data_IF_804441527301
#
_entry.id   IF_804441527301
#
_cell.length_a   1.000
_cell.length_b   1.000
_cell.length_c   1.000
_cell.angle_alpha   90.00
_cell.angle_beta   90.00
_cell.angle_gamma   90.00
#
_symmetry.space_group_name_H-M   'P 1'
#
loop_
_entity.id
_entity.type
_entity.pdbx_description
1 polymer ?
#
# COMPACT_ATOMS: atom_id res chain seq x y z
N UNK A 1 13.48 22.44 -13.78
CA UNK A 1 14.18 21.76 -12.93
C UNK A 1 13.99 22.87 -11.74
N UNK A 2 13.77 22.30 -10.47
CA UNK A 2 13.73 23.09 -9.65
C UNK A 2 15.31 23.65 -8.99
N UNK A 3 15.48 24.56 -8.66
CA UNK A 3 16.95 25.00 -8.35
C UNK A 3 17.17 25.46 -7.02
N UNK A 4 18.12 24.51 -6.10
CA UNK A 4 18.60 25.11 -4.56
C UNK A 4 18.03 26.12 -4.45
N UNK A 5 18.41 27.56 -4.55
CA UNK A 5 17.48 28.41 -4.00
C UNK A 5 16.49 28.62 -3.97
N UNK A 6 15.41 28.08 -4.70
CA UNK A 6 14.28 28.14 -4.59
C UNK A 6 13.38 28.11 -3.52
N UNK A 7 12.18 28.30 -3.06
CA UNK A 7 11.50 28.52 -1.99
C UNK A 7 11.22 27.44 -1.37
N UNK A 8 10.70 25.90 -2.38
CA UNK A 8 10.71 24.67 -2.81
C UNK A 8 11.82 23.82 -1.88
N UNK A 9 12.48 24.16 -2.63
CA UNK A 9 14.16 23.49 -2.23
C UNK A 9 14.58 24.02 -0.36
N UNK A 10 14.38 25.28 -0.35
CA UNK A 10 14.56 25.67 1.15
C UNK A 10 13.53 25.44 2.30
N UNK A 11 12.05 25.20 1.81
CA UNK A 11 10.75 24.61 2.76
C UNK A 11 11.45 22.63 2.85
N UNK A 12 11.98 22.23 1.91
CA UNK A 12 11.88 20.49 2.21
C UNK A 12 12.91 20.23 3.02
N UNK A 13 14.64 21.13 3.10
CA UNK A 13 15.49 21.10 3.49
C UNK A 13 15.35 21.50 5.40
N UNK A 14 14.42 22.31 5.62
CA UNK A 14 13.86 23.12 6.63
C UNK A 14 15.17 24.25 7.19
N UNK A 15 15.61 24.71 6.09
CA UNK A 15 15.91 26.38 5.63
C UNK A 15 16.93 26.56 4.40
N UNK A 16 17.01 27.56 4.12
CA UNK A 16 18.74 28.00 3.21
C UNK A 16 19.25 26.85 3.31
N UNK A 17 19.65 26.48 2.76
CA UNK A 17 21.04 25.30 2.25
C UNK A 17 22.21 25.78 2.43
N UNK A 18 23.84 25.69 3.09
CA UNK A 18 25.04 26.36 2.92
C UNK A 18 25.50 25.84 1.53
N UNK A 19 25.88 26.79 0.71
CA UNK A 19 26.88 26.64 -0.65
C UNK A 19 25.70 26.67 -1.76
N UNK A 20 24.17 26.63 -1.07
CA UNK A 20 23.29 26.70 -2.64
C UNK A 20 22.94 28.03 -3.34
N UNK A 21 23.71 27.86 -4.62
CA UNK A 21 23.60 28.51 -5.64
C UNK A 21 22.46 28.28 -6.79
N UNK A 22 22.14 29.49 -7.54
CA UNK A 22 21.06 29.31 -8.69
C UNK A 22 21.15 28.43 -9.35
N UNK A 23 22.63 27.57 -10.07
CA UNK A 23 22.54 26.82 -10.86
C UNK A 23 22.84 25.11 -10.29
N UNK A 24 22.67 25.24 -9.16
CA UNK A 24 22.57 23.83 -8.26
C UNK A 24 21.10 23.34 -8.07
N UNK A 25 20.63 22.29 -8.66
CA UNK A 25 19.55 21.32 -8.91
C UNK A 25 19.01 20.90 -7.20
N UNK A 26 17.81 21.44 -7.24
CA UNK A 26 17.31 21.16 -5.90
C UNK A 26 17.67 19.77 -5.81
N UNK A 27 18.43 18.61 -5.24
CA UNK A 27 18.25 17.07 -5.04
C UNK A 27 17.57 16.47 -4.54
N UNK A 28 17.06 15.20 -4.46
CA UNK A 28 16.33 14.54 -3.38
C UNK A 28 17.06 13.10 -2.99
N UNK A 29 16.76 12.34 -1.67
CA UNK A 29 17.06 11.34 -1.67
C UNK A 29 15.99 10.78 -0.96
N UNK A 30 15.20 9.73 -1.49
CA UNK A 30 14.51 8.51 -0.30
C UNK A 30 14.66 7.19 -0.25
N UNK A 31 14.97 6.78 0.78
CA UNK A 31 15.10 5.60 1.50
C UNK A 31 13.53 4.96 1.49
N UNK A 32 13.22 3.62 1.08
CA UNK A 32 12.25 2.91 1.41
C UNK A 32 12.63 2.11 2.62
N UNK A 33 11.54 0.82 3.90
CA UNK A 33 11.58 0.32 4.47
C UNK A 33 12.38 -0.97 4.23
N UNK A 34 11.88 -1.50 2.88
CA UNK A 34 12.83 -2.65 2.39
C UNK A 34 14.33 -2.38 2.23
N UNK A 35 14.81 -0.92 2.14
CA UNK A 35 15.86 -0.30 1.70
C UNK A 35 16.45 0.09 0.82
N UNK A 36 15.53 -0.21 -0.05
CA UNK A 36 15.60 0.11 -1.47
C UNK A 36 15.51 2.00 -1.26
N UNK A 37 16.13 2.14 -2.44
CA UNK A 37 16.52 3.73 -2.53
C UNK A 37 16.42 4.47 -3.90
N UNK A 38 15.69 5.79 -4.09
CA UNK A 38 15.66 6.91 -5.07
C UNK A 38 16.63 8.27 -5.06
N UNK A 39 17.40 8.57 -5.65
CA UNK A 39 18.07 9.42 -5.55
C UNK A 39 18.22 10.22 -7.01
N UNK A 40 17.48 11.67 -7.21
CA UNK A 40 17.90 12.46 -7.72
C UNK A 40 17.06 14.13 -7.86
N UNK A 41 17.10 14.54 -8.73
CA UNK A 41 16.47 16.19 -8.96
C UNK A 41 14.71 16.47 -8.63
N UNK A 42 14.56 17.28 -8.05
CA UNK A 42 13.35 17.84 -8.30
C UNK A 42 12.83 18.55 -9.66
N UNK A 43 11.94 18.72 -9.99
CA UNK A 43 11.38 19.47 -11.26
C UNK A 43 9.88 19.24 -11.01
N UNK A 44 9.65 20.52 -11.89
CA UNK A 44 8.14 21.09 -11.87
C UNK A 44 7.53 20.92 -13.02
N UNK A 45 6.46 19.91 -13.37
CA UNK A 45 5.54 19.71 -14.16
C UNK A 45 4.28 19.66 -13.99
N UNK A 46 3.24 19.60 -15.50
CA UNK A 46 2.03 19.73 -14.97
C UNK A 46 1.85 17.89 -14.41
N UNK A 47 0.91 18.25 -13.73
CA UNK A 47 -0.20 17.04 -13.37
C UNK A 47 -1.33 17.03 -13.86
N UNK A 48 -1.68 16.18 -14.52
CA UNK A 48 -3.23 15.75 -15.22
C UNK A 48 -3.84 14.90 -14.34
N UNK A 49 -5.11 15.19 -13.96
CA UNK A 49 -6.14 14.17 -13.17
C UNK A 49 -7.65 14.66 -13.74
N UNK A 50 -8.27 13.34 -13.22
CA UNK A 50 -9.96 13.61 -13.56
C UNK A 50 -10.76 14.03 -12.85
N UNK A 51 -11.25 15.59 -12.52
CA UNK A 51 -12.17 16.09 -12.07
C UNK A 51 -13.58 15.27 -11.95
N UNK A 52 -14.21 14.62 -11.06
CA UNK A 52 -15.80 14.52 -11.28
C UNK A 52 -16.07 15.57 -11.14
N UNK A 53 -17.34 15.67 -11.85
CA UNK A 53 -18.02 16.98 -11.87
C UNK A 53 -19.34 16.77 -12.08
N UNK A 54 -20.23 15.22 -11.93
CA UNK A 54 -21.60 14.46 -11.95
C UNK A 54 -20.74 12.95 -11.83
N UNK A 55 -22.17 12.78 -11.52
CA UNK A 55 -22.44 11.30 -10.80
C UNK A 55 -21.72 10.25 -12.21
N UNK A 56 -20.84 9.67 -12.35
CA UNK A 56 -20.32 9.06 -12.99
C UNK A 56 -19.49 9.79 -14.16
N UNK A 57 -19.16 10.88 -14.24
CA UNK A 57 -18.89 11.92 -15.14
C UNK A 57 -17.62 12.48 -14.66
N UNK A 58 -16.42 12.91 -15.49
CA UNK A 58 -15.56 13.60 -14.81
C UNK A 58 -14.78 14.18 -16.05
N UNK A 59 -14.05 15.04 -15.98
CA UNK A 59 -13.14 15.90 -17.12
C UNK A 59 -11.54 16.20 -16.31
N UNK A 60 -10.96 16.30 -17.37
CA UNK A 60 -9.51 16.47 -17.34
C UNK A 60 -9.50 17.85 -16.79
N UNK A 61 -8.76 18.09 -15.44
CA UNK A 61 -8.33 19.01 -14.77
C UNK A 61 -6.69 18.89 -14.98
N UNK A 62 -5.93 20.41 -14.43
CA UNK A 62 -4.77 19.96 -14.37
C UNK A 62 -4.04 20.86 -13.20
N UNK A 63 -2.98 20.55 -12.94
CA UNK A 63 -1.81 21.69 -11.81
C UNK A 63 -0.67 21.22 -11.97
N UNK A 64 -0.07 22.06 -11.67
CA UNK A 64 1.73 22.14 -11.51
C UNK A 64 2.06 21.74 -10.47
N UNK A 65 2.75 21.04 -10.16
CA UNK A 65 3.33 20.00 -8.77
C UNK A 65 5.15 19.63 -9.36
N UNK A 66 5.76 19.67 -8.39
CA UNK A 66 6.85 19.18 -7.98
C UNK A 66 7.15 17.91 -7.74
N UNK A 67 7.87 17.24 -8.23
CA UNK A 67 7.99 15.86 -7.73
C UNK A 67 9.59 15.30 -8.06
N UNK A 68 9.94 14.04 -7.88
CA UNK A 68 11.31 13.59 -7.91
C UNK A 68 11.62 13.42 -9.27
N UNK A 69 12.55 13.59 -10.12
CA UNK A 69 13.06 12.95 -11.11
C UNK A 69 14.06 12.07 -10.82
N UNK A 70 14.12 10.59 -10.77
CA UNK A 70 14.87 10.16 -10.39
C UNK A 70 15.99 9.41 -11.01
N UNK A 71 17.22 9.86 -11.06
CA UNK A 71 18.95 9.61 -11.52
C UNK A 71 19.05 8.22 -11.53
N UNK A 72 19.37 7.84 -9.83
CA UNK A 72 19.93 6.65 -9.37
C UNK A 72 18.58 5.96 -8.54
N UNK A 73 18.79 4.81 -9.02
CA UNK A 73 17.76 3.47 -8.12
C UNK A 73 19.01 3.05 -7.50
N UNK A 74 18.19 2.08 -5.98
CA UNK A 74 18.99 1.03 -5.64
C UNK A 74 17.83 0.41 -5.04
N UNK A 75 18.61 -1.08 -4.46
CA UNK A 75 17.36 -2.10 -4.00
C UNK A 75 16.71 -2.51 -4.92
N UNK A 76 15.02 -2.87 -4.40
CA UNK A 76 14.65 -3.34 -5.44
C UNK A 76 14.39 -2.56 -6.74
N UNK A 77 14.03 -1.31 -6.25
CA UNK A 77 13.66 -0.06 -7.16
C UNK A 77 14.34 -0.21 -8.54
N UNK A 78 15.79 -0.32 -8.30
CA UNK A 78 16.60 -0.98 -9.92
C UNK A 78 16.72 -2.14 -10.24
N UNK A 79 15.60 -3.33 -10.11
CA UNK A 79 15.70 -4.32 -10.43
C UNK A 79 14.81 -4.55 -11.63
N UNK A 80 14.86 -5.09 -12.51
CA UNK A 80 14.21 -4.92 -14.25
C UNK A 80 13.16 -5.57 -13.68
N UNK A 81 12.67 -7.11 -12.92
CA UNK A 81 11.73 -7.75 -12.90
C UNK A 81 10.42 -6.82 -11.81
N UNK A 82 10.99 -5.28 -11.89
CA UNK A 82 9.59 -4.92 -10.68
C UNK A 82 10.08 -3.22 -11.15
N UNK A 83 10.28 -3.03 -12.38
CA UNK A 83 10.42 -1.98 -12.80
C UNK A 83 9.28 -1.03 -13.38
N UNK A 84 9.20 0.11 -12.62
CA UNK A 84 7.72 0.99 -12.16
C UNK A 84 8.43 2.38 -12.87
N UNK A 85 7.57 3.13 -13.74
CA UNK A 85 8.20 4.49 -14.27
C UNK A 85 7.63 5.58 -13.24
N UNK A 86 7.41 5.46 -11.83
CA UNK A 86 7.46 6.35 -10.44
C UNK A 86 6.76 5.67 -9.69
N UNK A 87 6.91 6.96 -8.91
CA UNK A 87 5.62 6.24 -7.21
C UNK A 87 4.93 7.19 -6.70
N UNK A 88 3.38 7.51 -6.92
CA UNK A 88 3.07 8.78 -6.21
C UNK A 88 2.96 8.40 -4.91
N UNK A 89 3.62 8.66 -4.10
CA UNK A 89 3.51 8.62 -2.40
C UNK A 89 2.40 9.72 -2.22
N UNK A 90 1.14 9.26 -1.15
CA UNK A 90 0.38 10.19 -0.47
C UNK A 90 0.79 10.34 0.59
N UNK A 91 2.24 10.24 1.41
CA UNK A 91 2.20 10.49 3.11
C UNK A 91 2.02 12.32 3.09
N UNK A 92 2.48 12.32 4.17
CA UNK A 92 1.95 13.44 4.67
C UNK A 92 2.67 15.25 4.96
N UNK A 93 4.28 14.71 3.87
CA UNK A 93 4.76 15.74 3.68
C UNK A 93 4.24 16.83 2.73
N UNK A 94 5.25 18.03 3.26
CA UNK A 94 4.50 19.49 2.22
C UNK A 94 5.02 19.01 0.89
N UNK A 95 5.96 18.10 0.98
CA UNK A 95 6.59 18.13 -0.74
C UNK A 95 5.33 17.07 -1.43
N UNK A 96 4.47 15.86 -0.64
CA UNK A 96 4.16 15.22 -1.29
C UNK A 96 2.65 16.51 -2.37
N UNK A 97 2.30 15.37 -3.49
CA UNK A 97 1.20 15.69 -4.40
C UNK A 97 -0.16 16.32 -3.65
N UNK A 98 -0.59 16.07 -3.42
CA UNK A 98 -1.77 16.20 -2.07
C UNK A 98 -1.68 17.28 -1.51
N UNK A 99 -0.14 17.61 -0.59
CA UNK A 99 0.08 18.59 -0.19
C UNK A 99 -0.22 19.93 -0.48
N UNK A 100 0.76 19.95 -1.61
CA UNK A 100 1.19 20.64 -3.32
C UNK A 100 -0.84 21.16 -3.79
N UNK A 101 -0.99 20.24 -3.99
CA UNK A 101 -2.77 20.76 -4.61
C UNK A 101 -3.51 21.32 -3.63
N UNK A 102 -3.51 20.98 -2.11
CA UNK A 102 -4.38 21.18 -1.03
C UNK A 102 -3.41 22.87 -1.19
N UNK A 103 -2.54 23.10 -0.92
CA UNK A 103 -1.56 24.09 -0.23
C UNK A 103 -2.29 25.31 -1.65
N UNK A 104 -2.70 24.59 -3.06
CA UNK A 104 -2.95 25.39 -4.55
C UNK A 104 -4.36 26.04 -4.35
N UNK A 105 -5.31 25.27 -3.49
CA UNK A 105 -6.58 25.47 -3.14
C UNK A 105 -7.61 24.66 -4.43
N UNK A 106 -6.84 23.14 -4.54
CA UNK A 106 -7.62 22.78 -5.51
C UNK A 106 -8.24 21.67 -5.02
N UNK A 107 -7.48 21.02 -3.96
CA UNK A 107 -8.35 19.37 -3.27
C UNK A 107 -8.32 19.84 -2.29
N UNK A 108 -9.12 19.19 -0.90
CA UNK A 108 -8.76 18.99 0.41
C UNK A 108 -8.02 17.59 0.42
N UNK A 109 -7.41 18.14 1.71
CA UNK A 109 -6.14 16.99 2.06
C UNK A 109 -7.09 15.76 3.00
N UNK A 110 -7.81 15.28 2.06
CA UNK A 110 -8.86 14.14 2.29
C UNK A 110 -8.67 13.02 1.24
N UNK A 111 -8.38 11.91 0.90
CA UNK A 111 -8.36 10.93 -0.01
C UNK A 111 -8.99 9.41 0.11
N UNK A 112 -9.26 9.01 -0.68
CA UNK A 112 -9.53 7.33 -0.04
C UNK A 112 -9.17 6.54 -1.31
N UNK A 113 -9.27 5.03 -0.74
CA UNK A 113 -9.05 3.93 -1.69
C UNK A 113 -9.92 2.85 -1.67
N UNK A 114 -9.89 2.02 -2.47
CA UNK A 114 -10.59 0.13 -2.27
C UNK A 114 -10.01 -0.15 -3.62
N UNK A 115 -9.19 -1.27 -3.45
CA UNK A 115 -7.94 -2.16 -4.45
C UNK A 115 -9.12 -3.74 -4.15
N UNK A 116 -9.25 -4.14 -5.33
CA UNK A 116 -9.84 -5.26 -5.09
C UNK A 116 -8.20 -6.23 -5.74
N UNK A 117 -7.73 -6.62 -5.15
CA UNK A 117 -6.66 -8.04 -5.16
C UNK A 117 -6.95 -8.92 -6.58
N UNK A 118 -8.32 -9.37 -6.34
CA UNK A 118 -8.59 -10.63 -7.75
C UNK A 118 -8.92 -10.23 -8.64
N UNK A 119 -9.62 -9.46 -8.95
CA UNK A 119 -10.02 -8.51 -10.30
C UNK A 119 -8.83 -7.71 -10.99
N UNK A 120 -8.30 -7.04 -10.06
CA UNK A 120 -7.52 -5.79 -10.23
C UNK A 120 -8.53 -4.66 -10.43
N UNK A 121 -8.32 -3.51 -10.30
CA UNK A 121 -8.36 -2.41 -10.41
C UNK A 121 -9.64 -1.41 -9.06
N UNK A 122 -9.87 -0.96 -8.81
CA UNK A 122 -10.70 -0.46 -7.53
C UNK A 122 -11.10 1.33 -7.96
N UNK A 123 -11.40 1.94 -6.56
CA UNK A 123 -11.84 3.15 -6.55
C UNK A 123 -10.36 3.69 -6.17
N UNK A 124 -10.19 5.06 -6.77
CA UNK A 124 -9.10 6.05 -6.07
C UNK A 124 -9.80 7.57 -6.01
N UNK A 125 -10.02 8.28 -5.06
CA UNK A 125 -10.04 9.68 -5.12
C UNK A 125 -9.69 9.93 -4.20
N UNK A 126 -9.22 11.50 -4.46
CA UNK A 126 -9.41 13.17 -3.68
C UNK A 126 -10.65 13.61 -3.38
N UNK A 127 -10.91 13.84 -1.69
CA UNK A 127 -11.97 14.23 -1.54
C UNK A 127 -12.78 13.86 -0.50
N UNK A 128 -14.40 14.24 0.05
CA UNK A 128 -14.87 13.95 0.76
C UNK A 128 -15.11 12.68 0.88
N UNK A 129 -15.47 11.38 0.92
CA UNK A 129 -16.48 10.18 0.63
C UNK A 129 -17.47 10.18 1.86
N UNK A 130 -18.24 10.32 0.96
CA UNK A 130 -19.79 10.43 2.10
C UNK A 130 -20.70 9.70 2.08
N UNK A 131 -20.53 8.67 1.31
CA UNK A 131 -21.39 7.51 1.11
C UNK A 131 -20.28 6.38 0.70
N UNK A 132 -19.87 5.04 1.02
CA UNK A 132 -20.88 4.74 2.85
C UNK A 132 -20.51 5.36 3.71
N UNK A 133 -20.72 5.42 4.91
CA UNK A 133 -20.28 6.03 6.11
C UNK A 133 -19.07 4.84 6.42
N UNK A 134 -18.27 5.03 7.08
CA UNK A 134 -16.72 4.75 7.59
C UNK A 134 -16.60 5.00 8.84
N UNK A 135 -16.40 4.55 9.89
CA UNK A 135 -15.65 4.47 11.06
C UNK A 135 -14.46 4.98 11.39
N UNK A 136 -13.67 5.64 11.73
CA UNK A 136 -12.63 6.46 11.89
C UNK A 136 -12.04 6.32 13.35
N UNK A 137 -10.52 5.91 13.03
CA UNK A 137 -9.80 6.24 14.60
C UNK A 137 -8.45 7.23 13.96
N UNK A 138 -8.26 7.68 15.41
CA UNK A 138 -7.22 9.01 15.43
C UNK A 138 -5.57 8.51 14.53
N UNK A 139 -5.54 9.25 13.86
CA UNK A 139 -3.58 9.40 13.60
C UNK A 139 -3.02 9.52 14.92
N UNK A 140 -1.85 8.80 14.89
CA UNK A 140 -0.68 9.08 16.15
C UNK A 140 0.21 10.45 15.72
N UNK A 141 0.39 11.11 16.03
CA UNK A 141 0.74 12.45 15.79
C UNK A 141 2.64 12.21 15.68
N UNK A 142 3.29 13.07 15.22
CA UNK A 142 4.44 13.21 14.87
C UNK A 142 5.02 11.89 14.56
N UNK A 143 4.65 10.85 13.74
CA UNK A 143 5.13 9.56 13.10
C UNK A 143 5.54 10.13 11.69
N UNK A 144 6.41 9.28 10.81
CA UNK A 144 6.08 9.31 9.77
C UNK A 144 5.55 8.92 8.51
N UNK A 145 4.57 7.92 9.40
CA UNK A 145 3.64 6.89 8.52
C UNK A 145 2.99 7.36 8.80
N UNK A 146 1.33 6.58 8.29
CA UNK A 146 -0.24 6.75 9.34
C UNK A 146 -0.30 5.42 10.35
N UNK A 147 0.00 5.95 11.16
CA UNK A 147 0.07 5.31 12.20
C UNK A 147 -0.99 5.29 12.45
N UNK A 148 -1.57 4.11 13.74
CA UNK A 148 -2.89 3.65 13.92
C UNK A 148 -2.64 2.93 15.23
N UNK A 149 -3.11 3.42 16.48
CA UNK A 149 -3.51 2.32 17.88
C UNK A 149 -4.12 0.84 17.59
N UNK A 150 -3.48 0.02 17.79
CA UNK A 150 -3.57 -1.18 17.41
C UNK A 150 -3.91 -1.58 19.64
N UNK A 151 -5.23 -2.38 19.68
CA UNK A 151 -5.60 -1.96 21.08
C UNK A 151 -5.48 -4.05 21.57
N UNK A 152 -5.89 -4.66 20.41
CA UNK A 152 -6.13 -5.90 20.53
C UNK A 152 -6.70 -7.21 18.96
N UNK A 153 -6.34 -8.04 19.54
CA UNK A 153 -6.47 -9.26 18.28
C UNK A 153 -7.21 -10.26 18.74
N UNK A 154 -8.15 -10.48 17.86
CA UNK A 154 -9.08 -11.51 18.09
C UNK A 154 -8.72 -12.66 16.90
N UNK A 155 -8.96 -14.22 17.67
CA UNK A 155 -8.65 -15.08 16.31
C UNK A 155 -9.78 -15.94 16.46
N UNK A 156 -10.74 -16.19 15.66
CA UNK A 156 -12.09 -16.90 15.30
C UNK A 156 -12.58 -16.32 16.69
N UNK A 157 -12.50 -15.20 17.48
CA UNK A 157 -13.57 -14.36 18.28
C UNK A 157 -13.51 -14.47 19.54
N UNK A 158 -11.88 -14.94 19.76
CA UNK A 158 -10.97 -14.93 20.98
C UNK A 158 -10.22 -14.35 20.90
N UNK A 159 -10.13 -13.17 22.16
CA UNK A 159 -8.80 -12.37 22.18
C UNK A 159 -7.24 -12.95 22.77
N UNK A 160 -6.62 -12.41 21.87
CA UNK A 160 -5.30 -12.83 22.17
C UNK A 160 -4.39 -12.52 23.54
N UNK A 161 -3.90 -13.49 24.15
CA UNK A 161 -3.21 -13.10 25.89
C UNK A 161 -1.87 -12.36 25.48
N UNK A 162 -1.76 -11.23 25.05
CA UNK A 162 -0.82 -10.54 24.32
C UNK A 162 -0.14 -9.44 25.69
N UNK A 163 1.19 -9.53 25.43
CA UNK A 163 1.82 -8.65 26.93
C UNK A 163 1.45 -6.89 26.46
N UNK A 164 0.67 -6.12 27.28
CA UNK A 164 0.03 -5.20 27.26
C UNK A 164 1.18 -4.10 26.49
N UNK A 165 2.21 -4.11 26.99
CA UNK A 165 3.43 -3.51 26.00
C UNK A 165 3.62 -3.68 24.57
N UNK A 166 2.94 -4.35 23.89
CA UNK A 166 3.16 -4.65 22.29
C UNK A 166 2.09 -3.62 21.82
N UNK A 167 1.07 -3.20 22.23
CA UNK A 167 -0.04 -2.19 22.54
C UNK A 167 0.58 -0.61 22.81
N UNK A 168 1.17 -0.54 23.90
CA UNK A 168 1.33 0.44 24.30
C UNK A 168 1.76 1.67 23.50
N UNK A 169 1.20 2.75 23.42
CA UNK A 169 1.98 3.96 22.74
C UNK A 169 3.18 4.11 23.06
N UNK A 170 4.06 4.32 22.42
CA UNK A 170 5.50 4.89 22.06
C UNK A 170 6.02 5.48 20.88
N UNK A 171 7.29 5.94 21.17
CA UNK A 171 8.08 7.12 19.85
C UNK A 171 8.59 5.60 18.75
N UNK A 172 8.31 4.82 19.19
CA UNK A 172 8.67 3.67 18.32
C UNK A 172 7.84 2.64 17.61
N UNK A 173 6.02 2.89 18.60
CA UNK A 173 5.20 1.85 18.26
C UNK A 173 3.80 2.76 17.46
N UNK A 174 3.46 1.80 17.46
CA UNK A 174 2.18 2.24 16.82
C UNK A 174 1.76 1.44 15.29
N UNK A 175 0.74 0.76 14.42
CA UNK A 175 0.40 0.24 13.49
C UNK A 175 0.07 1.16 11.92
N UNK A 176 1.58 0.37 11.38
CA UNK A 176 1.16 1.20 10.02
C UNK A 176 0.03 0.71 9.15
N UNK A 177 -0.27 1.77 8.44
CA UNK A 177 -1.45 1.19 7.38
C UNK A 177 -0.95 1.47 6.00
N UNK A 178 -0.26 0.92 5.39
CA UNK A 178 0.35 1.22 4.06
C UNK A 178 0.35 -0.11 2.43
N UNK A 179 -0.55 0.95 2.10
CA UNK A 179 -0.93 0.14 0.73
C UNK A 179 0.01 -0.17 -0.73
N UNK A 180 1.28 0.36 0.03
CA UNK A 180 2.92 0.25 -0.87
C UNK A 180 3.59 -0.98 -0.65
N UNK A 181 3.19 -1.66 0.62
CA UNK A 181 3.78 -2.90 0.78
C UNK A 181 2.49 -4.09 0.66
N UNK A 182 2.83 -4.93 0.02
CA UNK A 182 2.13 -6.18 -0.28
C UNK A 182 1.65 -7.07 1.42
N UNK A 183 2.33 -7.27 1.97
CA UNK A 183 2.42 -8.19 2.98
C UNK A 183 2.39 -7.57 4.29
N UNK A 184 1.21 -8.26 5.32
CA UNK A 184 1.62 -7.48 6.74
C UNK A 184 2.79 -8.27 7.53
N UNK A 185 3.69 -7.21 8.23
CA UNK A 185 4.44 -7.70 9.16
C UNK A 185 4.12 -7.29 10.62
N UNK A 186 4.54 -8.31 11.34
CA UNK A 186 3.78 -8.73 12.96
C UNK A 186 5.32 -9.20 13.61
N UNK A 187 5.30 -7.91 14.91
CA UNK A 187 6.25 -8.54 15.87
C UNK A 187 6.36 -9.96 15.88
N UNK A 188 7.77 -10.59 16.13
CA UNK A 188 7.63 -11.99 16.24
C UNK A 188 6.65 -12.73 17.28
N UNK A 189 6.50 -11.94 18.54
CA UNK A 189 5.50 -12.48 19.44
C UNK A 189 4.13 -12.61 19.30
N UNK A 190 3.88 -11.47 18.40
CA UNK A 190 2.25 -11.44 17.84
C UNK A 190 2.19 -12.25 16.86
N UNK A 191 3.22 -12.64 15.76
CA UNK A 191 3.26 -13.60 14.76
C UNK A 191 3.26 -15.09 15.40
N UNK A 192 3.59 -15.75 16.26
CA UNK A 192 3.55 -16.94 16.48
C UNK A 192 2.33 -16.95 17.21
N UNK A 193 1.86 -16.06 18.16
CA UNK A 193 0.55 -16.40 18.51
C UNK A 193 -0.94 -16.42 17.75
N UNK A 194 -0.61 -15.35 16.83
CA UNK A 194 -1.67 -15.73 15.76
C UNK A 194 -1.68 -16.89 14.88
N UNK A 195 -0.22 -16.90 14.39
CA UNK A 195 -0.38 -18.24 13.81
C UNK A 195 -0.66 -19.30 14.64
N UNK A 196 -0.36 -19.52 15.68
CA UNK A 196 -0.81 -21.09 16.35
C UNK A 196 -2.32 -20.73 16.70
N UNK A 197 -3.25 -19.58 16.79
CA UNK A 197 -4.27 -19.50 17.06
C UNK A 197 -5.28 -20.02 15.65
N UNK A 198 -4.86 -19.58 14.39
CA UNK A 198 -5.16 -19.68 13.68
C UNK A 198 -5.13 -21.41 12.80
N UNK A 199 -4.10 -21.81 13.00
CA UNK A 199 -3.83 -23.70 12.63
C UNK A 199 -4.03 -24.25 13.69
N UNK A 200 -4.82 -23.35 15.31
CA UNK A 200 -5.14 -24.70 16.08
C UNK A 200 -5.93 -25.97 16.01
N UNK A 201 -6.98 -25.63 14.95
CA UNK A 201 -7.60 -27.09 13.94
C UNK A 201 -6.84 -27.61 13.64
N UNK A 202 -5.83 -27.18 12.72
CA UNK A 202 -4.80 -27.86 11.82
C UNK A 202 -3.63 -28.09 11.76
N UNK A 203 -3.89 -28.96 13.04
CA UNK A 203 -2.12 -28.94 13.24
C UNK A 203 -1.54 -30.29 13.04
N UNK A 204 -2.15 -30.70 11.73
CA UNK A 204 -1.35 -31.89 10.86
C UNK A 204 -1.04 -31.19 9.80
N UNK A 205 -1.18 -29.84 9.94
CA UNK A 205 -0.96 -29.13 8.00
C UNK A 205 0.86 -28.70 8.44
N UNK A 206 1.68 -29.49 7.42
CA UNK A 206 2.69 -29.53 7.20
C UNK A 206 3.15 -28.21 6.42
N UNK A 207 4.22 -27.07 7.22
CA UNK A 207 4.59 -26.10 5.79
C UNK A 207 6.09 -26.55 5.62
N UNK A 208 5.69 -25.62 4.48
CA UNK A 208 7.33 -25.96 3.51
C UNK A 208 7.41 -24.31 3.19
N UNK A 209 8.83 -24.24 2.83
CA UNK A 209 9.54 -22.92 2.34
C UNK A 209 9.53 -22.97 0.68
N UNK A 210 8.39 -21.81 0.42
CA UNK A 210 8.61 -21.61 -1.01
C UNK A 210 9.13 -20.26 -1.05
N UNK A 211 10.06 -20.23 -1.82
CA UNK A 211 10.92 -18.23 -2.12
C UNK A 211 11.14 -17.55 -1.25
N UNK A 212 10.91 -18.14 0.12
CA UNK A 212 11.14 -17.33 1.75
C UNK A 212 9.38 -16.80 2.46
N UNK A 213 8.72 -17.63 1.83
CA UNK A 213 6.77 -17.73 2.43
C UNK A 213 6.74 -19.29 2.88
N UNK A 214 5.78 -18.51 4.20
CA UNK A 214 5.29 -19.98 4.75
C UNK A 214 4.01 -20.53 3.90
N UNK A 215 4.11 -21.59 3.34
CA UNK A 215 3.15 -22.18 2.65
C UNK A 215 2.74 -23.48 2.85
N UNK A 216 1.81 -23.90 2.70
CA UNK A 216 0.87 -25.56 2.99
C UNK A 216 -0.33 -25.45 1.74
N UNK A 217 -0.30 -27.00 2.17
CA UNK A 217 -1.24 -28.02 0.84
C UNK A 217 -2.80 -27.76 1.95
N UNK A 218 -3.84 -27.26 0.70
CA UNK A 218 -5.26 -27.71 1.42
C UNK A 218 -6.46 -27.50 0.30
N UNK A 219 -6.73 -28.79 0.21
CA UNK A 219 -7.46 -28.69 -0.92
C UNK A 219 -9.03 -28.20 -0.46
N UNK A 220 -9.19 -27.45 0.32
CA UNK A 220 -10.94 -27.04 0.89
C UNK A 220 -10.62 -25.12 0.47
N UNK A 221 -11.71 -24.67 0.93
CA UNK A 221 -11.97 -23.45 0.75
C UNK A 221 -11.26 -22.78 2.46
N UNK A 222 -10.05 -21.96 2.00
CA UNK A 222 -9.87 -21.45 2.98
C UNK A 222 -10.36 -20.39 4.35
N UNK A 223 -11.57 -20.31 3.41
CA UNK A 223 -12.65 -19.08 3.76
C UNK A 223 -13.71 -20.05 5.11
N UNK A 224 -13.65 -21.61 4.68
CA UNK A 224 -13.91 -23.06 5.10
C UNK A 224 -13.68 -23.03 6.36
N UNK A 225 -12.35 -22.90 6.09
CA UNK A 225 -11.37 -23.90 6.96
C UNK A 225 -10.79 -23.27 8.00
N UNK A 226 -10.46 -21.90 8.28
CA UNK A 226 -9.85 -20.85 8.77
C UNK A 226 -10.50 -19.74 9.76
N UNK A 227 -9.73 -19.24 10.81
CA UNK A 227 -11.15 -18.48 11.11
C UNK A 227 -10.59 -17.12 10.91
N UNK A 228 -11.55 -16.06 11.16
CA UNK A 228 -11.32 -14.52 10.36
C UNK A 228 -10.50 -14.06 11.95
N UNK A 229 -9.59 -13.10 11.50
CA UNK A 229 -8.70 -12.14 12.58
C UNK A 229 -9.31 -10.94 12.28
N UNK A 230 -9.33 -10.69 13.49
CA UNK A 230 -10.37 -8.99 14.03
C UNK A 230 -8.96 -8.51 14.77
N UNK A 231 -8.59 -7.18 13.84
CA UNK A 231 -7.43 -5.95 14.70
C UNK A 231 -8.38 -5.09 15.21
N UNK A 232 -8.35 -4.39 16.71
CA UNK A 232 -9.24 -3.60 17.35
C UNK A 232 -8.36 -2.24 17.40
N UNK A 233 -9.13 -1.59 16.83
CA UNK A 233 -8.32 -0.01 17.06
C UNK A 233 -8.85 0.89 17.96
N UNK A 234 -8.60 1.85 18.39
CA UNK A 234 -9.11 3.31 19.37
C UNK A 234 -10.50 3.46 18.32
N UNK A 235 -11.12 4.27 18.85
CA UNK A 235 -12.99 4.22 18.89
C UNK A 235 -13.61 3.12 18.01
N UNK A 236 -13.27 1.36 18.98
CA UNK A 236 -13.81 0.86 18.45
C UNK A 236 -14.28 -0.10 17.24
N UNK A 237 -13.30 0.72 16.37
CA UNK A 237 -12.93 0.93 15.04
C UNK A 237 -12.48 -0.84 14.55
N UNK A 238 -12.84 -1.92 14.03
CA UNK A 238 -12.27 -3.34 13.61
C UNK A 238 -11.72 -2.95 12.63
N UNK A 239 -10.91 -3.97 12.37
CA UNK A 239 -10.41 -4.68 10.60
C UNK A 239 -10.60 -6.19 10.75
N UNK A 240 -11.33 -6.30 9.89
CA UNK A 240 -11.48 -7.89 10.05
C UNK A 240 -11.08 -8.46 8.66
N UNK A 241 -9.68 -9.13 8.70
CA UNK A 241 -9.15 -9.70 7.95
C UNK A 241 -9.40 -11.34 7.33
N UNK A 242 -9.97 -11.92 6.60
CA UNK A 242 -10.24 -12.93 6.19
C UNK A 242 -9.45 -14.54 5.94
N UNK A 243 -9.90 -15.06 5.59
CA UNK A 243 -9.06 -16.17 5.26
C UNK A 243 -8.07 -16.20 3.82
N UNK A 244 -9.07 -15.69 3.10
CA UNK A 244 -7.91 -15.64 1.67
C UNK A 244 -7.86 -13.82 1.68
N UNK A 245 -7.49 -13.16 2.58
CA UNK A 245 -7.01 -11.68 3.17
C UNK A 245 -5.72 -12.13 3.43
N UNK A 246 -5.49 -13.33 4.37
CA UNK A 246 -4.09 -13.23 5.21
C UNK A 246 -3.69 -14.56 4.52
N UNK A 247 -4.18 -15.16 3.92
CA UNK A 247 -3.59 -16.33 2.56
C UNK A 247 -3.72 -16.12 1.09
N UNK A 248 -2.73 -16.36 0.23
CA UNK A 248 -2.37 -15.90 -1.20
C UNK A 248 -2.20 -17.85 -1.54
N UNK A 249 -2.63 -17.30 -3.24
CA UNK A 249 -2.85 -19.24 -3.74
C UNK A 249 -1.41 -18.75 -4.31
N UNK A 250 -0.62 -20.27 -4.16
CA UNK A 250 0.52 -20.57 -4.94
C UNK A 250 0.32 -21.89 -6.25
N UNK A 251 -0.90 -22.20 -6.36
CA UNK A 251 -1.32 -23.11 -7.16
C UNK A 251 -1.55 -24.18 -6.49
N UNK A 252 -2.10 -25.52 -7.03
CA UNK A 252 -2.36 -26.76 -7.01
C UNK A 252 -2.46 -26.79 -5.49
N UNK A 253 -3.94 -26.23 -4.77
CA UNK A 253 -4.16 -25.89 -3.70
C UNK A 253 -2.98 -25.93 -2.32
N UNK A 254 -2.05 -25.43 -3.05
CA UNK A 254 -1.09 -24.68 -2.04
C UNK A 254 -1.17 -22.66 -1.71
N UNK A 255 -1.10 -22.47 -0.43
CA UNK A 255 -1.50 -21.23 0.32
C UNK A 255 -0.88 -21.18 0.99
N UNK A 256 0.23 -20.04 0.80
CA UNK A 256 1.12 -18.89 1.61
C UNK A 256 0.65 -18.25 2.51
N UNK A 257 1.43 -18.02 3.51
CA UNK A 257 0.95 -17.00 4.45
C UNK A 257 1.21 -15.47 4.51
N UNK A 258 0.42 -14.82 4.18
CA UNK A 258 0.45 -13.09 3.63
C UNK A 258 1.24 -12.62 5.33
N UNK A 259 1.72 -13.22 5.69
CA UNK A 259 2.15 -12.62 7.34
C UNK A 259 3.54 -12.67 7.35
N UNK A 260 4.19 -11.94 7.72
CA UNK A 260 6.04 -12.01 7.79
C UNK A 260 6.18 -11.45 9.33
N UNK A 261 7.26 -12.28 9.60
CA UNK A 261 7.64 -11.19 11.45
C UNK A 261 8.67 -9.93 10.65
N UNK A 262 8.04 -9.09 11.69
CA UNK A 262 8.28 -7.76 11.36
C UNK A 262 9.96 -7.35 11.53
N UNK A 263 10.56 -7.84 12.66
CA UNK A 263 12.11 -7.37 12.75
C UNK A 263 12.94 -7.94 11.73
N UNK A 264 12.60 -9.09 10.90
CA UNK A 264 13.49 -9.30 9.25
C UNK A 264 13.52 -8.24 8.90
N UNK A 265 12.22 -7.03 8.51
CA UNK A 265 12.30 -5.98 7.44
C UNK A 265 12.99 -4.39 8.33
N UNK A 266 12.88 -4.35 9.62
CA UNK A 266 13.68 -3.36 9.77
C UNK A 266 15.66 -3.22 10.00
N UNK A 267 15.64 -2.40 9.20
CA UNK A 267 17.09 -2.18 9.29
C UNK A 267 18.26 -1.61 10.75
N UNK A 268 16.93 -1.27 11.64
CA UNK A 268 17.12 -1.32 12.68
C UNK A 268 17.15 -2.35 13.90
N UNK A 269 16.51 -3.73 13.10
CA UNK A 269 16.40 -4.76 14.59
C UNK A 269 15.08 -4.35 15.39
N UNK A 270 13.87 -3.25 14.74
CA UNK A 270 13.03 -3.02 15.68
C UNK A 270 11.97 -3.48 15.20
N UNK A 271 10.56 -4.07 15.88
CA UNK A 271 9.46 -5.18 16.14
C UNK A 271 8.68 -3.48 15.42
N UNK A 272 8.06 -4.17 14.27
CA UNK A 272 7.20 -3.29 12.92
C UNK A 272 5.80 -3.97 13.00
N UNK A 273 4.90 -3.30 13.07
CA UNK A 273 3.41 -3.79 12.88
C UNK A 273 2.98 -2.99 11.91
N UNK A 274 2.58 -4.05 10.70
CA UNK A 274 2.39 -3.45 9.16
C UNK A 274 1.34 -3.90 8.61
N UNK A 275 0.34 -3.08 8.31
CA UNK A 275 -0.80 -4.26 7.49
C UNK A 275 -0.77 -3.62 6.08
N UNK A 276 -0.71 -4.60 5.15
CA UNK A 276 -0.21 -4.37 4.31
C UNK A 276 -1.28 -4.26 3.10
N UNK A 277 -1.09 -4.54 1.98
CA UNK A 277 -2.02 -4.28 0.84
C UNK A 277 -3.20 -5.77 0.53
N UNK A 278 -3.00 -6.62 1.03
CA UNK A 278 -3.77 -7.95 1.29
C UNK A 278 -4.57 -8.02 2.12
N UNK A 279 -4.10 -7.34 3.31
CA UNK A 279 -5.27 -6.94 4.59
C UNK A 279 -6.43 -6.03 4.03
N UNK A 280 -5.95 -4.94 3.43
CA UNK A 280 -6.65 -3.86 2.97
C UNK A 280 -7.63 -3.64 1.67
N UNK A 281 -6.97 -5.00 1.17
CA UNK A 281 -7.95 -5.52 0.11
C UNK A 281 -9.93 -5.59 0.52
N UNK A 282 -10.33 -5.37 -0.59
CA UNK A 282 -11.87 -5.20 -0.71
C UNK A 282 -12.64 -4.33 0.78
N UNK A 283 -11.24 -3.39 1.31
CA UNK A 283 -11.81 -2.65 2.27
C UNK A 283 -11.70 -1.25 1.70
N UNK A 284 -13.10 -0.39 1.38
CA UNK A 284 -12.95 1.19 1.45
C UNK A 284 -11.85 1.73 2.79
N UNK A 285 -10.90 2.40 2.45
CA UNK A 285 -9.76 3.16 3.19
C UNK A 285 -10.15 4.44 3.36
N UNK A 286 -10.61 5.26 4.08
CA UNK A 286 -10.60 6.63 4.15
C UNK A 286 -9.31 7.91 4.92
N UNK A 287 -8.78 8.34 4.08
CA UNK A 287 -7.35 9.20 5.18
C UNK A 287 -8.29 10.79 4.93
N UNK A 288 -8.56 11.20 6.35
CA UNK A 288 -8.77 12.46 6.07
C UNK A 288 -7.35 13.17 6.97
N UNK A 289 -6.64 13.87 6.68
CA UNK A 289 -5.90 14.51 7.41
C UNK A 289 -5.75 15.98 7.47
N UNK A 290 -7.11 16.38 7.44
CA UNK A 290 -7.78 17.68 7.85
C UNK A 290 -8.04 17.24 9.54
N UNK A 291 -8.76 16.11 9.26
CA UNK A 291 -8.63 15.76 11.10
C UNK A 291 -8.17 14.83 11.42
N UNK A 292 -7.07 14.61 10.92
CA UNK A 292 -6.01 13.39 11.67
C UNK A 292 -6.47 12.37 11.54
N UNK A 293 -7.78 11.41 11.02
CA UNK A 293 -8.03 10.43 11.35
C UNK A 293 -8.12 9.41 9.92
N UNK A 294 -7.87 8.11 10.45
CA UNK A 294 -8.51 7.21 9.25
C UNK A 294 -9.24 6.26 9.33
N UNK A 295 -9.98 5.46 8.48
CA UNK A 295 -10.99 4.94 8.40
C UNK A 295 -11.26 3.60 7.38
N UNK A 296 -11.75 2.30 7.95
CA UNK A 296 -12.18 1.56 6.72
C UNK A 296 -13.40 0.75 7.07
N UNK A 297 -13.61 0.09 6.19
CA UNK A 297 -15.16 -0.89 6.26
C UNK A 297 -15.03 -1.89 5.13
N UNK A 298 -15.38 -3.13 5.21
CA UNK A 298 -15.66 -3.74 3.91
C UNK A 298 -16.33 -3.66 2.95
N UNK A 299 -16.15 -3.37 1.42
CA UNK A 299 -16.59 -2.64 0.58
C UNK A 299 -16.49 -3.73 -0.95
N UNK A 300 -17.13 -3.49 -1.63
CA UNK A 300 -16.96 -4.03 -2.83
C UNK A 300 -16.51 -2.88 -3.99
N UNK A 301 -14.97 -2.81 -4.29
CA UNK A 301 -14.06 -2.06 -4.80
C UNK A 301 -14.56 -2.34 -6.13
N UNK A 302 -15.34 -3.03 -6.88
CA UNK A 302 -16.08 -3.14 -8.23
C UNK A 302 -17.23 -2.29 -7.89
N UNK A 303 -17.50 -1.64 -7.23
CA UNK A 303 -19.00 -0.64 -6.99
C UNK A 303 -18.43 0.71 -7.05
N UNK A 304 -18.87 1.25 -6.24
CA UNK A 304 -19.26 3.13 -6.27
C UNK A 304 -19.07 3.30 -5.43
N UNK A 305 -18.49 5.33 -4.75
CA UNK A 305 -18.56 5.79 -4.05
C UNK A 305 -19.18 7.23 -3.81
N UNK A 306 -20.05 7.84 -3.39
CA UNK A 306 -20.20 9.14 -3.25
C UNK A 306 -19.48 10.14 -2.47
N UNK A 307 -18.81 10.74 -3.52
CA UNK A 307 -17.36 11.97 -2.61
C UNK A 307 -18.66 13.55 -2.93
N UNK A 308 -18.52 14.77 -2.19
CA UNK A 308 -18.84 15.49 -1.97
C UNK A 308 -18.11 16.51 -2.70
N UNK A 309 -18.55 17.58 -3.80
CA UNK A 309 -18.08 18.65 -4.05
C UNK A 309 -17.93 20.11 -2.72
N UNK A 310 -16.66 20.40 -2.46
CA UNK A 310 -16.03 21.59 -1.86
C UNK A 310 -16.85 22.65 -1.46
N UNK A 311 -17.02 22.73 -2.97
CA UNK A 311 -17.36 24.27 -3.40
C UNK A 311 -18.76 24.32 -3.42
N UNK A 312 -19.85 23.55 -3.65
CA UNK A 312 -20.88 23.30 -4.02
C UNK A 312 -21.87 22.64 -3.01
N UNK A 313 -21.08 21.66 -2.23
CA UNK A 313 -21.71 20.64 -1.63
C UNK A 313 -22.61 19.42 -1.99
N UNK A 314 -22.16 20.00 -3.35
CA UNK A 314 -23.09 18.72 -4.12
C UNK A 314 -22.27 16.87 -3.96
N UNK A 315 -23.49 15.71 -3.56
CA UNK A 315 -22.91 14.81 -4.03
C UNK A 315 -22.49 13.98 -5.50
N UNK A 316 -21.27 13.61 -5.62
CA UNK A 316 -21.54 12.50 -6.92
C UNK A 316 -20.74 11.77 -6.54
N UNK A 317 -21.58 10.66 -7.45
CA UNK A 317 -21.13 8.92 -7.37
C UNK A 317 -19.37 9.06 -8.53
N UNK A 318 -19.02 8.17 -8.26
CA UNK A 318 -17.33 7.42 -8.55
C UNK A 318 -17.33 6.48 -8.22
N UNK A 319 -17.44 5.71 -9.87
CA UNK A 319 -17.56 4.13 -10.44
C UNK A 319 -15.92 3.67 -9.85
N UNK A 320 -15.09 2.59 -9.28
CA UNK A 320 -14.25 1.79 -9.96
C UNK A 320 -13.97 1.61 -11.39
N UNK A 321 -13.07 1.88 -11.30
CA UNK A 321 -12.18 1.60 -12.61
C UNK A 321 -10.80 0.36 -13.00
N UNK A 322 -10.94 -0.32 -13.89
CA UNK A 322 -10.13 -1.25 -14.12
C UNK A 322 -8.23 -0.24 -14.21
N UNK A 323 -7.75 -0.88 -13.69
CA UNK A 323 -6.32 -0.78 -13.59
C UNK A 323 -5.96 -1.99 -14.62
N UNK A 324 -5.97 -1.59 -16.17
CA UNK A 324 -4.98 -2.20 -16.85
C UNK A 324 -3.89 -3.08 -16.64
N UNK A 325 -3.78 -4.28 -16.49
CA UNK A 325 -2.56 -5.03 -16.14
C UNK A 325 -1.75 -4.91 -17.07
N UNK A 326 -0.83 -3.84 -16.45
CA UNK A 326 0.49 -3.74 -16.76
C UNK A 326 1.37 -5.20 -17.04
N UNK A 327 1.20 -6.02 -18.07
CA UNK A 327 1.32 -7.00 -19.00
C UNK A 327 0.67 -8.18 -18.21
N UNK A 328 -0.47 -8.81 -18.64
CA UNK A 328 -0.97 -10.32 -18.69
C UNK A 328 0.66 -11.49 -19.74
N UNK A 329 1.33 -11.76 -18.47
CA UNK A 329 2.12 -13.06 -18.64
C UNK A 329 1.20 -14.19 -18.82
N UNK A 330 0.15 -14.94 -19.88
CA UNK A 330 -0.12 -15.84 -19.94
C UNK A 330 0.86 -16.76 -20.12
N UNK A 331 0.88 -17.82 -18.84
CA UNK A 331 1.67 -18.85 -18.82
C UNK A 331 0.61 -20.15 -19.48
N UNK A 332 0.79 -19.87 -20.92
CA UNK A 332 0.25 -20.70 -21.34
C UNK A 332 1.41 -22.16 -21.32
N UNK A 333 1.06 -23.18 -20.10
CA UNK A 333 1.31 -24.38 -20.31
C UNK A 333 1.13 -25.15 -21.75
N UNK A 334 1.82 -25.18 -22.70
CA UNK A 334 1.42 -25.96 -24.06
C UNK A 334 2.81 -26.57 -23.54
N UNK A 335 2.46 -27.80 -23.60
CA UNK A 335 3.05 -29.29 -24.05
C UNK A 335 3.28 -29.68 -25.57
N UNK A 336 3.83 -29.94 -25.77
CA UNK A 336 4.46 -30.47 -27.68
C UNK A 336 4.66 -28.86 -28.76
N UNK A 337 5.78 -29.15 -29.05
CA UNK A 337 6.65 -30.23 -30.17
C UNK A 337 8.25 -29.24 -30.05
N UNK A 338 8.65 -30.17 -29.97
CA UNK A 338 10.34 -30.44 -30.17
C UNK A 338 10.74 -31.22 -30.95
N UNK A 339 10.71 -31.58 -32.20
CA UNK A 339 11.17 -32.23 -33.27
C UNK A 339 11.49 -31.63 -34.39
N UNK A 340 13.16 -31.86 -34.02
CA UNK A 340 13.25 -31.40 -35.64
C UNK A 340 13.89 -31.09 -36.96
N UNK A 341 14.61 -30.36 -37.22
CA UNK A 341 15.34 -30.17 -38.13
C UNK A 341 17.14 -30.17 -38.07
N UNK A 342 17.75 -31.04 -37.98
CA UNK A 342 19.03 -31.26 -38.97
C UNK A 342 18.86 -31.54 -39.81
N UNK A 343 19.70 -30.63 -41.19
CA UNK A 343 20.01 -31.38 -41.85
C UNK A 343 21.51 -29.67 -42.93
N UNK A 344 22.48 -30.32 -42.66
CA UNK A 344 23.38 -29.80 -43.41
C UNK A 344 23.30 -29.16 -44.85
N UNK A 345 24.27 -28.35 -44.98
CA UNK A 345 25.53 -28.34 -46.28
C UNK A 345 26.73 -27.28 -45.95
N UNK A 346 27.39 -28.24 -46.53
CA UNK A 346 29.08 -28.02 -45.80
C UNK A 346 29.53 -26.93 -47.19
N UNK A 347 30.64 -26.34 -46.54
CA UNK A 347 32.03 -26.36 -47.75
C UNK A 347 31.86 -25.20 -48.66
N UNK A 348 33.09 -24.33 -48.72
CA UNK A 348 34.01 -24.41 -49.82
C UNK A 348 34.94 -22.83 -49.65
N UNK A 349 36.03 -23.77 -49.03
CA UNK A 349 37.71 -22.33 -49.18
C UNK A 349 37.85 -21.75 -48.40
#
# INVERSE_FOLDING_TARGET
MVMCDQAFCAATFGGKLPKCGANVPCEYSVTYGDGSSTIGSFVTDALQFDQVTRDGQTQPANASVIFGCGAQQGGDLGSSNQALDGILGFGEANTSMLSQLTTAGKVKKIFAHCLDTIKGGGIFSIGDVVQPKVKTTPLVADKPHYNVNLKTIDVGGTTLQLPAHIFEPGEKKGTIIDSGTTLTYLPELVFKEVMLAVFNKHQDITFHDVQGFLCFQYPGSVDDGFPTITFHFEDDLALHVYPHEYFFANGNDVYCVGFQNGASQSKDGKDIVLMGDLVLSNKLVIYDLENRVIGWTDYNCSSSIKIKDDKTGATSTVNSHDLSSGWKFHWHMSPVLLLVTTVCSYLIC
#
